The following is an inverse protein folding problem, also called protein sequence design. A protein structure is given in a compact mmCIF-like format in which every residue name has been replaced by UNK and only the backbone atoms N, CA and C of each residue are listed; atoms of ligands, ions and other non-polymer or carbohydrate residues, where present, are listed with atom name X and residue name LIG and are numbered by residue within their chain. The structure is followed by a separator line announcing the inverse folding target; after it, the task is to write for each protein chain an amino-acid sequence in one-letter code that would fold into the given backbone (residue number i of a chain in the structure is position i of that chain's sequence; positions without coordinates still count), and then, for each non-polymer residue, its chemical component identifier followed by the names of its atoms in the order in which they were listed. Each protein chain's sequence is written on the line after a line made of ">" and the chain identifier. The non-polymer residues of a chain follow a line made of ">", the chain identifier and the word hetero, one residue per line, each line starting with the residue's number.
data_IF_237348496165
#
_entry.id   IF_237348496165
#
_cell.length_a   1.000
_cell.length_b   1.000
_cell.length_c   1.000
_cell.angle_alpha   90.00
_cell.angle_beta   90.00
_cell.angle_gamma   90.00
#
_symmetry.space_group_name_H-M   'P 1'
#
loop_
_entity.id
_entity.type
_entity.pdbx_description
1 polymer ?
#
# COMPACT_ATOMS: atom_id res chain seq x y z
N UNK A 1 20.61 1.42 -18.03
CA UNK A 1 20.87 0.39 -16.93
C UNK A 1 19.40 0.25 -16.08
N UNK A 2 19.23 -1.39 -15.78
CA UNK A 2 17.97 -1.61 -15.19
C UNK A 2 17.91 -1.19 -14.15
N UNK A 3 16.95 -0.88 -13.77
CA UNK A 3 16.57 0.03 -12.13
C UNK A 3 16.37 -1.16 -11.48
N UNK A 4 17.96 -1.62 -10.44
CA UNK A 4 17.45 -2.40 -9.19
C UNK A 4 16.03 -2.77 -8.68
N UNK A 5 15.39 -3.45 -8.74
CA UNK A 5 13.89 -3.70 -8.02
C UNK A 5 14.04 -4.21 -6.98
N UNK A 6 13.06 -3.45 -5.51
CA UNK A 6 13.18 -4.57 -4.24
C UNK A 6 12.97 -5.36 -4.12
N UNK A 7 12.62 -6.41 -3.19
CA UNK A 7 12.16 -7.45 -2.67
C UNK A 7 11.22 -7.25 -1.73
N UNK A 8 12.08 -6.06 -0.83
CA UNK A 8 12.03 -5.45 0.89
C UNK A 8 11.79 -3.95 0.84
N UNK A 9 10.74 -3.60 1.98
CA UNK A 9 10.13 -2.52 1.92
C UNK A 9 11.72 -1.95 2.57
N UNK A 10 11.80 -0.47 1.97
CA UNK A 10 13.15 -0.28 2.69
C UNK A 10 13.03 0.61 4.15
N UNK A 11 14.11 0.35 4.89
CA UNK A 11 13.93 0.61 6.15
C UNK A 11 14.18 2.27 6.71
N UNK A 12 14.00 2.92 5.47
CA UNK A 12 14.66 4.49 5.80
C UNK A 12 13.30 5.34 5.39
N UNK A 13 11.82 4.82 5.89
CA UNK A 13 10.73 5.75 5.28
C UNK A 13 10.56 6.54 6.76
N UNK A 14 10.36 8.32 6.49
CA UNK A 14 10.33 8.85 7.35
C UNK A 14 8.52 8.68 7.80
N UNK A 15 8.75 9.18 8.93
CA UNK A 15 6.81 9.78 9.62
C UNK A 15 6.24 10.31 8.75
N UNK A 16 6.63 11.49 8.43
CA UNK A 16 6.30 12.89 8.03
C UNK A 16 6.04 12.00 6.55
N UNK A 17 6.20 11.32 6.21
CA UNK A 17 6.08 10.99 4.83
C UNK A 17 4.20 10.71 4.73
N UNK A 18 3.74 11.44 3.42
CA UNK A 18 2.58 11.52 2.70
C UNK A 18 2.51 10.53 1.87
N UNK A 19 2.97 10.72 1.01
CA UNK A 19 3.13 10.12 -0.45
C UNK A 19 4.28 9.17 -0.47
N UNK A 20 3.87 7.14 -0.71
CA UNK A 20 5.26 6.14 -0.63
C UNK A 20 4.30 5.31 -2.19
N UNK A 21 5.48 5.76 -2.75
CA UNK A 21 5.81 5.25 -4.29
C UNK A 21 6.58 4.07 -4.34
N UNK A 22 6.15 2.31 -4.40
CA UNK A 22 6.17 1.24 -4.24
C UNK A 22 5.98 0.78 -5.48
N UNK A 23 6.24 1.47 -6.50
CA UNK A 23 5.66 0.58 -8.05
C UNK A 23 6.48 -0.21 -8.84
N UNK A 24 6.63 -1.16 -9.07
CA UNK A 24 7.62 -1.69 -10.16
C UNK A 24 8.60 -2.16 -9.50
N UNK A 25 8.11 -3.06 -8.34
CA UNK A 25 9.38 -3.69 -7.46
C UNK A 25 8.48 -5.19 -7.53
N UNK A 26 9.08 -6.19 -6.46
CA UNK A 26 8.90 -7.44 -7.02
C UNK A 26 7.78 -8.29 -5.62
N UNK A 27 6.89 -7.12 -4.74
CA UNK A 27 6.78 -7.37 -4.09
C UNK A 27 4.91 -8.46 -4.06
N UNK A 28 5.52 -9.43 -3.79
CA UNK A 28 4.15 -10.57 -3.85
C UNK A 28 3.20 -10.09 -2.87
N UNK A 29 2.86 -9.76 -1.94
CA UNK A 29 2.23 -9.62 -0.96
C UNK A 29 2.02 -8.19 -0.09
N UNK A 30 1.06 -7.44 -0.08
CA UNK A 30 1.35 -6.24 0.92
C UNK A 30 1.48 -6.25 2.58
N UNK A 31 2.47 -5.89 3.42
CA UNK A 31 3.13 -6.42 4.60
C UNK A 31 2.45 -5.39 5.91
N UNK A 32 2.52 -5.42 6.66
CA UNK A 32 2.28 -4.34 7.48
C UNK A 32 3.02 -3.12 7.90
N UNK A 33 4.93 -3.95 7.62
CA UNK A 33 5.73 -3.00 7.20
C UNK A 33 5.96 -2.10 6.36
N UNK A 34 5.10 -2.54 5.50
CA UNK A 34 5.10 -1.27 4.22
C UNK A 34 4.88 0.21 4.81
N UNK A 35 3.76 0.21 5.81
CA UNK A 35 2.92 1.10 6.24
C UNK A 35 3.28 1.31 7.83
N UNK A 36 4.95 1.18 7.76
CA UNK A 36 6.18 1.65 9.12
C UNK A 36 6.64 2.34 8.38
N UNK A 37 7.63 3.34 9.67
CA UNK A 37 8.59 4.55 9.09
C UNK A 37 9.25 4.36 10.31
N UNK A 38 10.16 5.47 10.19
CA UNK A 38 10.74 5.74 11.43
C UNK A 38 11.25 7.01 12.03
N UNK A 39 11.14 7.75 13.26
CA UNK A 39 11.35 8.83 13.34
C UNK A 39 12.67 9.41 13.17
N UNK A 40 12.59 11.17 12.20
CA UNK A 40 14.10 11.02 12.03
C UNK A 40 13.85 12.01 13.26
N UNK A 41 15.10 12.09 13.79
CA UNK A 41 16.33 12.69 15.07
C UNK A 41 16.78 13.51 14.34
N UNK A 42 16.91 15.16 15.24
CA UNK A 42 17.27 16.23 14.86
C UNK A 42 18.72 15.97 14.13
N UNK A 43 19.74 15.07 14.63
CA UNK A 43 21.10 14.76 14.10
C UNK A 43 20.83 13.87 12.57
N UNK A 44 19.57 14.15 12.27
CA UNK A 44 19.43 13.25 10.38
C UNK A 44 19.10 12.07 11.21
N UNK A 45 19.34 11.26 11.58
CA UNK A 45 19.41 10.09 12.10
C UNK A 45 17.82 9.54 12.22
N UNK A 46 17.65 7.71 11.68
CA UNK A 46 16.58 7.45 12.21
C UNK A 46 16.81 6.52 13.35
N UNK A 47 15.38 6.70 14.24
CA UNK A 47 15.24 6.13 15.17
C UNK A 47 14.96 4.31 15.40
N UNK A 48 15.11 3.52 16.13
CA UNK A 48 15.53 2.21 15.55
C UNK A 48 14.19 1.45 15.96
N UNK A 49 12.52 2.49 16.62
CA UNK A 49 11.63 1.78 16.85
C UNK A 49 10.82 1.94 15.51
N UNK A 50 10.19 0.90 14.47
CA UNK A 50 9.17 1.34 13.75
C UNK A 50 7.80 1.74 14.48
N UNK A 51 7.01 2.70 13.53
CA UNK A 51 5.63 2.99 13.47
C UNK A 51 4.87 3.21 12.78
N UNK A 52 3.68 3.36 12.97
CA UNK A 52 2.91 3.30 11.77
C UNK A 52 3.19 5.05 11.12
N UNK A 53 2.84 4.87 9.80
CA UNK A 53 2.90 5.88 8.86
C UNK A 53 1.63 6.69 8.97
N UNK A 54 1.06 7.34 9.90
CA UNK A 54 0.00 8.31 10.30
C UNK A 54 -0.43 9.11 9.43
N UNK A 55 0.57 9.81 8.86
CA UNK A 55 0.40 10.88 8.04
C UNK A 55 0.46 10.36 6.86
N UNK A 56 0.66 9.04 6.24
CA UNK A 56 0.19 8.29 4.72
C UNK A 56 -0.94 8.52 4.04
N UNK A 57 -1.13 9.31 2.95
CA UNK A 57 -2.45 9.57 2.08
C UNK A 57 -2.87 8.41 1.31
N UNK A 58 -1.35 8.82 0.72
CA UNK A 58 -1.16 8.14 -0.95
C UNK A 58 -0.16 6.63 -0.97
N UNK A 59 -0.63 5.86 -1.39
CA UNK A 59 0.19 4.68 -2.05
C UNK A 59 0.18 3.77 -2.70
N UNK A 60 1.45 4.06 -3.99
CA UNK A 60 1.35 2.94 -5.30
C UNK A 60 2.35 1.82 -5.24
N UNK A 61 1.45 0.55 -5.27
CA UNK A 61 1.77 -0.71 -5.64
C UNK A 61 1.59 -1.20 -6.70
N UNK A 62 1.19 -0.41 -7.64
CA UNK A 62 1.06 -1.31 -9.26
C UNK A 62 2.18 -1.45 -9.64
N UNK A 63 2.08 -2.22 -10.66
CA UNK A 63 3.16 -2.72 -11.42
C UNK A 63 3.99 -3.86 -10.57
N UNK A 64 3.85 -4.06 -9.13
CA UNK A 64 3.62 -5.20 -8.57
C UNK A 64 3.43 -6.93 -9.20
N UNK A 65 4.11 -8.00 -8.13
CA UNK A 65 3.39 -9.27 -8.67
C UNK A 65 2.14 -9.86 -7.16
N UNK A 66 1.87 -8.72 -6.86
CA UNK A 66 0.94 -8.75 -5.46
C UNK A 66 -0.69 -9.36 -6.25
N UNK A 67 -0.89 -10.42 -6.17
CA UNK A 67 -2.06 -11.12 -6.61
C UNK A 67 -2.82 -11.04 -5.19
N UNK A 68 -2.86 -10.87 -4.27
CA UNK A 68 -3.89 -10.87 -2.96
C UNK A 68 -3.68 -10.00 -2.20
N UNK A 69 -4.49 -9.13 -1.59
CA UNK A 69 -4.43 -8.55 -0.36
C UNK A 69 -5.41 -8.53 0.41
N UNK A 70 -4.76 -8.60 1.67
CA UNK A 70 -5.58 -9.12 3.31
C UNK A 70 -6.61 -7.37 3.19
N UNK A 71 -8.21 -7.65 2.95
CA UNK A 71 -8.54 -6.60 3.69
C UNK A 71 -8.47 -5.37 4.81
N UNK A 72 -7.76 -5.75 5.77
CA UNK A 72 -7.02 -5.12 6.69
C UNK A 72 -5.81 -4.68 6.69
N UNK A 73 -4.72 -4.66 5.82
CA UNK A 73 -3.12 -4.59 4.80
C UNK A 73 -3.21 -3.51 5.39
N UNK A 74 -4.08 -2.28 5.24
CA UNK A 74 -3.70 -0.98 5.90
C UNK A 74 -4.40 0.02 6.52
N UNK A 75 -4.85 -1.28 7.75
CA UNK A 75 -4.81 -0.77 9.19
C UNK A 75 -3.99 0.10 9.54
N UNK A 76 -2.90 -0.21 9.38
CA UNK A 76 -2.02 0.83 10.17
C UNK A 76 -1.78 2.20 9.70
N UNK A 77 -2.31 2.46 8.64
CA UNK A 77 -2.08 3.83 7.97
C UNK A 77 -3.69 4.59 8.07
N UNK A 78 -4.30 5.06 8.94
CA UNK A 78 -5.26 5.71 9.88
C UNK A 78 -5.84 6.77 8.61
N UNK A 79 -5.00 7.02 8.06
CA UNK A 79 -5.30 9.00 7.07
C UNK A 79 -5.20 7.98 5.38
N UNK A 80 -4.83 7.14 5.46
CA UNK A 80 -4.92 6.63 3.59
C UNK A 80 -6.47 6.90 3.08
N UNK A 81 -5.86 7.78 2.15
CA UNK A 81 -7.07 8.37 1.32
C UNK A 81 -7.10 7.42 -0.06
N UNK A 82 -6.25 7.27 -0.85
CA UNK A 82 -5.85 6.93 -2.19
C UNK A 82 -4.88 5.54 -2.16
N UNK A 83 -4.81 4.49 -2.63
CA UNK A 83 -4.23 3.03 -3.11
C UNK A 83 -4.32 2.74 -4.35
N UNK A 84 -3.35 2.23 -4.87
CA UNK A 84 -3.10 1.61 -5.93
C UNK A 84 -2.28 0.51 -6.13
N UNK A 85 -3.10 -0.01 -6.50
CA UNK A 85 -2.91 -1.87 -6.58
C UNK A 85 -3.20 -2.02 -7.98
N UNK A 86 -2.28 -3.53 -7.94
CA UNK A 86 -1.96 -4.19 -9.82
C UNK A 86 -3.98 -3.82 -9.72
N UNK A 87 -3.86 -3.85 -11.45
CA UNK A 87 -5.25 -4.68 -12.06
C UNK A 87 -6.04 -5.46 -11.48
N UNK A 88 -5.06 -6.51 -11.42
CA UNK A 88 -6.09 -8.18 -11.35
C UNK A 88 -5.97 -8.97 -10.09
N UNK A 89 -6.03 -7.81 -8.93
CA UNK A 89 -5.64 -7.90 -7.59
C UNK A 89 -7.04 -8.53 -7.01
N UNK A 90 -7.06 -9.73 -6.12
CA UNK A 90 -8.05 -10.27 -5.16
C UNK A 90 -8.25 -9.86 -3.86
N UNK A 91 -8.76 -8.76 -3.35
CA UNK A 91 -9.19 -8.74 -2.08
C UNK A 91 -9.33 -10.08 -1.33
N UNK A 92 -8.64 -10.27 0.13
CA UNK A 92 -9.16 -11.30 0.59
C UNK A 92 -9.48 -11.14 2.01
N UNK A 93 -11.24 -11.02 2.49
CA UNK A 93 -11.81 -10.59 3.31
C UNK A 93 -11.76 -11.85 4.83
N UNK A 94 -11.92 -11.06 5.57
CA UNK A 94 -11.87 -11.91 6.94
C UNK A 94 -13.24 -12.54 7.42
N UNK A 95 -14.25 -11.70 7.06
CA UNK A 95 -15.76 -11.92 7.24
C UNK A 95 -16.60 -13.53 6.85
N UNK A 96 -16.37 -13.96 7.35
CA UNK A 96 -17.35 -15.91 7.49
C UNK A 96 -15.99 -16.88 6.48
N UNK A 97 -16.30 -18.01 6.48
CA UNK A 97 -15.97 -18.98 6.15
C UNK A 97 -15.37 -19.17 4.37
N UNK A 98 -16.18 -17.90 3.82
CA UNK A 98 -15.77 -18.00 2.29
C UNK A 98 -14.80 -17.00 2.20
N UNK A 99 -14.02 -17.17 0.75
CA UNK A 99 -13.12 -16.27 0.30
C UNK A 99 -13.68 -16.00 -0.47
N UNK A 100 -14.37 -14.50 -0.16
CA UNK A 100 -15.17 -13.39 -1.32
C UNK A 100 -13.81 -12.70 -1.95
N UNK A 101 -13.89 -13.06 -3.25
CA UNK A 101 -12.70 -12.46 -3.95
C UNK A 101 -13.70 -11.14 -4.92
N UNK A 102 -13.92 -10.19 -4.10
CA UNK A 102 -14.27 -9.03 -4.80
C UNK A 102 -13.30 -7.89 -5.43
N UNK A 103 -13.84 -6.91 -6.29
CA UNK A 103 -12.90 -6.06 -6.74
C UNK A 103 -13.07 -4.95 -6.36
N UNK A 104 -14.09 -4.63 -5.68
CA UNK A 104 -15.43 -3.22 -5.80
C UNK A 104 -14.77 -2.52 -4.80
N UNK A 105 -14.66 -3.11 -3.10
CA UNK A 105 -14.35 -2.78 -1.91
C UNK A 105 -14.40 -3.21 -1.17
N UNK A 106 -13.22 -2.55 -0.48
CA UNK A 106 -12.57 -3.58 0.46
C UNK A 106 -11.93 -2.49 2.23
N UNK A 107 -11.80 -2.81 3.30
CA UNK A 107 -12.21 -1.89 4.32
C UNK A 107 -12.26 -0.41 4.70
N UNK A 108 -13.76 0.13 3.83
CA UNK A 108 -13.20 1.86 4.07
C UNK A 108 -12.88 2.14 2.69
N UNK A 109 -12.72 1.23 2.02
CA UNK A 109 -12.20 1.60 0.25
C UNK A 109 -13.06 1.01 -0.69
N UNK A 110 -13.29 2.41 -1.72
CA UNK A 110 -14.55 1.54 -3.03
C UNK A 110 -13.47 1.94 -3.89
N UNK A 111 -13.50 1.14 -5.16
CA UNK A 111 -12.94 1.03 -6.17
C UNK A 111 -13.37 2.25 -7.23
N UNK A 112 -12.36 3.14 -7.42
CA UNK A 112 -12.62 4.14 -8.08
C UNK A 112 -12.96 3.63 -9.79
N UNK A 113 -14.19 4.46 -10.19
CA UNK A 113 -14.97 3.64 -11.29
C UNK A 113 -14.16 4.04 -12.62
N UNK A 114 -13.67 5.22 -12.68
CA UNK A 114 -12.96 6.05 -13.82
C UNK A 114 -11.53 6.67 -12.55
N UNK A 115 -10.57 6.47 -13.27
CA UNK A 115 -9.15 7.12 -12.61
C UNK A 115 -8.33 7.70 -13.41
N UNK A 116 -9.11 9.15 -13.33
CA UNK A 116 -7.94 9.97 -14.72
C UNK A 116 -6.45 9.65 -15.15
N UNK A 117 -5.50 9.10 -14.03
CA UNK A 117 -4.49 8.44 -14.62
C UNK A 117 -4.75 7.24 -15.32
N UNK A 118 -6.25 6.99 -15.87
CA UNK A 118 -6.22 5.13 -15.85
C UNK A 118 -5.71 4.68 -17.02
N UNK A 119 -4.66 3.76 -16.45
CA UNK A 119 -4.14 2.42 -17.41
C UNK A 119 -3.95 1.07 -16.85
N UNK A 120 -4.64 0.52 -17.65
CA UNK A 120 -5.12 -1.05 -17.62
C UNK A 120 -4.42 -1.55 -16.83
N UNK A 121 -2.95 -1.40 -16.55
CA UNK A 121 -2.26 -2.02 -15.77
C UNK A 121 -2.23 -1.71 -14.19
N UNK A 122 -3.38 -0.84 -13.07
CA UNK A 122 -3.53 -0.09 -12.07
C UNK A 122 -5.33 -0.38 -12.10
N UNK A 123 -5.33 -0.86 -10.50
CA UNK A 123 -6.79 -0.55 -9.85
C UNK A 123 -6.32 0.79 -8.71
N UNK A 124 -7.13 1.73 -8.88
CA UNK A 124 -7.39 2.62 -8.03
C UNK A 124 -8.63 2.05 -6.85
N UNK A 125 -8.10 2.49 -5.49
CA UNK A 125 -8.79 2.30 -4.44
C UNK A 125 -9.03 3.66 -3.60
N UNK A 126 -10.23 4.45 -3.22
CA UNK A 126 -10.18 5.66 -2.29
C UNK A 126 -11.29 5.54 -1.33
N UNK A 127 -10.61 6.19 -0.17
CA UNK A 127 -11.79 6.29 1.34
C UNK A 127 -13.41 6.12 1.20
N UNK A 128 -14.09 6.01 1.55
CA UNK A 128 -15.40 5.71 1.58
C UNK A 128 -15.61 6.69 2.20
#
# INVERSE_FOLDING_TARGET
>A
MPRATAQKVPDNIPLETTHLYLMGNRFARVLPEMLQGHAQNADGTFSRAKNSLAKLKVIRLDLNPVAIVNEHAFAPAPTLELIYLPFDVKIQRQAFAEMKTDKLTFDGFTRVAAHPLEDPHFAAFARS
#
